data_IF_315131014560
#
_entry.id   IF_315131014560
#
_cell.length_a   1.000
_cell.length_b   1.000
_cell.length_c   1.000
_cell.angle_alpha   90.00
_cell.angle_beta   90.00
_cell.angle_gamma   90.00
#
_symmetry.space_group_name_H-M   'P 1'
#
loop_
_entity.id
_entity.type
_entity.pdbx_description
1 polymer ?
#
# COMPACT_ATOMS: atom_id res chain seq x y z
N UNK A 1 4.58 11.94 7.35
CA UNK A 1 3.21 11.07 7.06
C UNK A 1 3.31 9.85 8.09
N UNK A 2 2.44 9.28 8.31
CA UNK A 2 2.01 7.96 9.14
C UNK A 2 2.16 6.78 8.42
N UNK A 3 3.21 5.94 7.84
CA UNK A 3 2.96 4.76 6.88
C UNK A 3 3.25 3.39 7.52
N UNK A 4 2.58 2.67 7.52
CA UNK A 4 2.21 1.36 7.90
C UNK A 4 3.10 0.40 7.29
N UNK A 5 3.60 -0.30 6.87
CA UNK A 5 4.36 -1.12 6.07
C UNK A 5 3.84 -2.98 6.83
N UNK A 6 3.62 -3.92 5.61
CA UNK A 6 3.89 -5.17 5.89
C UNK A 6 4.53 -6.06 5.31
N UNK A 7 5.72 -6.93 5.51
CA UNK A 7 5.91 -8.10 4.91
C UNK A 7 5.78 -9.29 4.80
N UNK A 8 5.42 -10.43 4.25
CA UNK A 8 5.63 -12.20 4.90
C UNK A 8 6.78 -12.41 4.46
N UNK A 9 7.89 -11.57 4.28
CA UNK A 9 9.38 -12.09 4.50
C UNK A 9 10.35 -10.69 4.55
N UNK A 10 11.08 -11.48 5.24
CA UNK A 10 12.35 -10.41 5.83
C UNK A 10 13.21 -10.42 4.54
N UNK A 11 13.07 -9.80 3.60
CA UNK A 11 14.02 -9.70 2.32
C UNK A 11 14.63 -8.49 2.35
N UNK A 12 15.95 -8.13 2.33
CA UNK A 12 16.45 -7.14 1.52
C UNK A 12 15.72 -5.57 1.05
N UNK A 13 14.94 -6.21 0.24
CA UNK A 13 14.37 -5.20 -0.11
C UNK A 13 13.10 -4.48 0.69
N UNK A 14 12.79 -5.70 1.76
CA UNK A 14 12.01 -5.31 2.34
C UNK A 14 12.16 -4.17 3.83
N UNK A 15 13.56 -4.21 4.19
CA UNK A 15 14.04 -3.73 5.18
C UNK A 15 14.22 -2.38 4.21
N UNK A 16 15.20 -2.48 3.40
CA UNK A 16 15.33 -1.09 2.08
C UNK A 16 14.32 0.17 2.25
N UNK A 17 13.06 -0.83 1.84
CA UNK A 17 11.50 -0.18 2.44
C UNK A 17 11.28 0.57 3.38
N UNK A 18 11.69 0.35 4.73
CA UNK A 18 11.96 0.89 5.97
C UNK A 18 12.53 1.98 6.26
N UNK A 19 14.20 1.55 5.64
CA UNK A 19 15.49 2.67 6.03
C UNK A 19 14.49 3.85 5.09
N UNK A 20 14.18 3.65 3.57
CA UNK A 20 13.74 4.66 2.56
C UNK A 20 12.87 5.14 3.06
N UNK A 21 11.81 4.87 3.61
CA UNK A 21 10.86 5.98 4.04
C UNK A 21 11.20 6.34 5.70
N UNK A 22 12.17 5.97 6.30
CA UNK A 22 12.15 6.81 7.72
C UNK A 22 13.39 7.61 7.08
N UNK A 23 14.29 7.30 6.01
CA UNK A 23 15.08 8.73 5.69
C UNK A 23 14.34 10.35 4.74
N UNK A 24 12.78 9.65 4.04
CA UNK A 24 12.33 10.43 3.74
C UNK A 24 11.65 11.21 4.58
N UNK A 25 11.78 11.13 5.78
CA UNK A 25 10.66 11.83 7.42
C UNK A 25 9.70 10.77 7.69
N UNK A 26 9.34 9.99 7.23
CA UNK A 26 8.04 9.74 7.76
C UNK A 26 7.91 8.50 9.06
N UNK A 27 6.92 8.59 9.70
CA UNK A 27 6.79 7.82 10.69
C UNK A 27 6.43 6.46 10.45
N UNK A 28 7.24 5.07 10.70
CA UNK A 28 6.94 3.90 9.75
C UNK A 28 6.53 3.19 11.28
N UNK A 29 5.37 2.30 11.07
CA UNK A 29 4.72 1.33 11.60
C UNK A 29 5.46 0.08 11.01
N UNK A 30 5.82 -1.36 11.16
CA UNK A 30 6.33 -2.36 10.55
C UNK A 30 5.17 -3.62 11.10
N UNK A 31 5.07 -4.28 10.34
CA UNK A 31 4.36 -5.66 10.87
C UNK A 31 4.33 -6.93 9.78
N UNK A 32 4.52 -8.05 10.21
CA UNK A 32 4.53 -8.97 9.76
C UNK A 32 5.80 -9.60 9.76
N UNK A 33 6.83 -10.27 8.93
CA UNK A 33 8.38 -10.19 9.26
C UNK A 33 9.22 -9.32 9.51
N UNK A 34 8.72 -8.09 9.30
CA UNK A 34 9.52 -7.07 9.53
C UNK A 34 9.32 -6.35 11.22
N UNK A 35 8.29 -7.18 12.16
CA UNK A 35 8.23 -7.30 13.57
C UNK A 35 7.67 -8.14 13.93
N UNK A 36 9.41 -8.21 14.69
CA UNK A 36 9.18 -9.74 16.17
C UNK A 36 7.93 -9.97 16.58
N UNK A 37 7.31 -11.11 16.31
CA UNK A 37 6.01 -11.20 17.13
C UNK A 37 4.96 -11.67 16.58
N UNK A 38 4.61 -10.67 15.28
CA UNK A 38 3.48 -10.81 14.84
C UNK A 38 3.42 -12.27 13.60
N UNK A 39 2.61 -12.41 12.85
CA UNK A 39 2.20 -13.37 12.24
C UNK A 39 2.13 -12.91 10.88
N UNK A 40 3.07 -13.50 10.19
CA UNK A 40 3.99 -13.04 9.10
C UNK A 40 3.14 -13.32 7.80
N UNK A 41 2.29 -14.13 7.97
CA UNK A 41 1.18 -14.69 6.77
C UNK A 41 1.04 -13.27 5.95
N UNK A 42 0.63 -13.14 4.79
CA UNK A 42 1.10 -12.44 3.57
C UNK A 42 -0.30 -11.66 3.71
N UNK A 43 -1.91 -12.15 4.26
CA UNK A 43 -3.01 -12.02 4.05
C UNK A 43 -3.09 -10.90 6.07
N UNK A 44 -2.55 -11.84 6.89
CA UNK A 44 -2.84 -11.31 8.03
C UNK A 44 -2.37 -10.33 8.37
N UNK A 45 -1.20 -9.90 7.46
CA UNK A 45 0.31 -8.40 7.96
C UNK A 45 -0.40 -7.73 6.88
N UNK A 46 -0.59 -7.87 6.11
CA UNK A 46 -1.66 -6.97 5.22
C UNK A 46 -2.66 -6.15 5.30
N UNK A 47 -3.79 -7.42 5.84
CA UNK A 47 -4.71 -6.56 6.71
C UNK A 47 -4.32 -6.03 7.87
N UNK A 48 -3.80 -6.00 8.60
CA UNK A 48 -3.31 -5.27 9.37
C UNK A 48 -2.71 -4.28 9.51
N UNK A 49 -1.72 -4.02 7.83
CA UNK A 49 -1.44 -2.83 7.95
C UNK A 49 -2.15 -1.97 7.31
N UNK A 50 -3.46 -2.17 6.74
CA UNK A 50 -4.45 -1.77 5.41
C UNK A 50 -5.50 -1.29 7.05
N UNK A 51 -5.78 -1.96 7.80
CA UNK A 51 -6.73 -1.27 8.80
C UNK A 51 -6.38 -0.36 9.31
N UNK A 52 -4.86 0.26 9.39
CA UNK A 52 -4.61 0.98 9.92
C UNK A 52 -4.94 2.38 9.03
N UNK A 53 -4.84 2.27 7.84
CA UNK A 53 -5.38 3.38 6.78
C UNK A 53 -6.80 3.32 6.87
N UNK A 54 -7.96 2.56 7.27
CA UNK A 54 -8.85 2.45 7.04
C UNK A 54 -9.41 3.08 8.13
N UNK A 55 -9.23 2.81 9.34
CA UNK A 55 -9.29 3.41 10.57
C UNK A 55 -8.05 4.75 11.15
N UNK A 56 -7.84 5.96 10.39
CA UNK A 56 -7.23 6.42 10.17
C UNK A 56 -5.51 6.39 10.77
N UNK A 57 -5.53 5.46 11.78
CA UNK A 57 -4.00 5.61 12.36
C UNK A 57 -2.82 5.83 11.80
N UNK A 58 -3.10 5.38 10.43
CA UNK A 58 -1.49 5.11 9.25
C UNK A 58 -2.36 6.31 8.22
N UNK A 59 -1.75 7.25 7.57
CA UNK A 59 -1.96 8.00 6.31
C UNK A 59 -2.39 6.98 5.32
N UNK A 60 -1.01 6.06 4.89
CA UNK A 60 -1.22 5.47 3.48
C UNK A 60 -0.37 3.78 4.30
N UNK A 61 -0.28 2.78 3.51
CA UNK A 61 0.47 1.80 3.68
C UNK A 61 1.44 1.16 2.59
N UNK A 62 2.52 0.52 2.67
CA UNK A 62 2.73 -0.11 1.68
C UNK A 62 2.56 -1.64 1.98
N UNK A 63 2.28 -2.81 1.16
CA UNK A 63 1.92 -4.28 1.60
C UNK A 63 3.06 -4.73 0.68
N UNK A 64 3.84 -5.69 1.28
CA UNK A 64 4.77 -6.88 0.42
C UNK A 64 4.61 -8.59 0.61
N UNK A 65 4.45 -9.24 -0.18
CA UNK A 65 4.78 -10.40 -0.30
C UNK A 65 5.38 -10.87 -1.57
N UNK A 66 5.74 -11.90 -2.14
CA UNK A 66 6.63 -12.23 -2.62
C UNK A 66 6.37 -12.02 -4.30
N UNK A 67 5.04 -12.02 -4.78
CA UNK A 67 5.01 -11.27 -5.84
C UNK A 67 3.87 -10.02 -5.31
N UNK A 68 3.57 -9.77 -4.44
CA UNK A 68 2.35 -8.11 -4.48
C UNK A 68 1.09 -8.63 -4.67
N UNK A 69 0.69 -9.60 -5.63
CA UNK A 69 -0.57 -10.18 -5.56
C UNK A 69 -1.73 -10.49 -4.62
N UNK A 70 -1.09 -11.24 -3.84
CA UNK A 70 -1.79 -11.49 -2.29
C UNK A 70 -1.79 -10.63 -1.46
N UNK A 71 -0.86 -9.79 -1.38
CA UNK A 71 -0.84 -8.71 -0.54
C UNK A 71 -1.74 -7.62 -0.46
N UNK A 72 -1.60 -7.25 -2.38
CA UNK A 72 -2.98 -6.70 -2.87
C UNK A 72 -4.66 -7.38 -2.37
N UNK A 73 -5.04 -8.26 -3.16
CA UNK A 73 -5.98 -8.67 -2.81
C UNK A 73 -6.22 -8.66 -0.71
N UNK A 74 -5.27 -9.35 -0.09
CA UNK A 74 -5.74 -9.11 1.09
C UNK A 74 -6.16 -7.69 1.17
N UNK A 75 -5.29 -6.59 1.77
CA UNK A 75 -5.52 -5.32 1.45
C UNK A 75 -7.19 -4.55 1.05
N UNK A 76 -7.19 -4.96 -0.44
CA UNK A 76 -8.20 -4.52 -0.60
C UNK A 76 -9.22 -5.50 -0.03
N UNK A 77 -9.60 -6.37 1.00
CA UNK A 77 -10.85 -6.87 1.37
C UNK A 77 -11.02 -5.64 2.66
N UNK A 78 -10.40 -4.55 3.42
CA UNK A 78 -10.50 -4.25 3.89
C UNK A 78 -11.12 -2.50 3.50
N UNK A 79 -12.52 -2.21 3.90
CA UNK A 79 -13.40 -1.46 3.27
C UNK A 79 -12.60 -0.18 3.84
N UNK A 80 -12.68 0.82 2.66
CA UNK A 80 -12.07 2.30 2.83
C UNK A 80 -10.09 2.15 2.02
N UNK A 81 -10.12 0.81 1.41
CA UNK A 81 -9.14 0.36 1.07
C UNK A 81 -9.00 0.24 0.23
N UNK A 82 -7.83 1.23 -0.90
CA UNK A 82 -7.83 0.81 -2.24
C UNK A 82 -6.19 0.62 -2.35
N UNK A 83 -5.97 -0.47 -2.19
CA UNK A 83 -4.95 -1.44 -2.84
C UNK A 83 -4.70 -0.88 -4.36
N UNK A 84 -3.23 -0.71 -5.04
CA UNK A 84 -2.68 -0.55 -6.35
C UNK A 84 -1.38 -1.68 -5.90
N UNK A 85 -1.55 -2.88 -6.57
CA UNK A 85 -0.42 -3.40 -7.12
C UNK A 85 0.74 -2.69 -8.56
N UNK A 86 2.04 -1.92 -8.17
CA UNK A 86 2.56 -1.13 -8.44
C UNK A 86 4.07 -2.09 -9.21
N UNK A 87 4.32 -1.75 -10.04
CA UNK A 87 5.56 -2.64 -10.79
C UNK A 87 6.41 -1.56 -11.39
N UNK A 88 5.99 -0.30 -11.00
CA UNK A 88 6.66 0.89 -11.41
C UNK A 88 6.52 2.28 -11.62
N UNK A 89 7.22 2.82 -11.86
CA UNK A 89 6.74 4.61 -11.26
C UNK A 89 5.43 4.90 -12.01
N UNK A 90 5.44 4.73 -13.35
CA UNK A 90 3.77 5.27 -13.75
C UNK A 90 2.78 4.89 -13.50
N UNK A 91 3.03 3.32 -13.11
CA UNK A 91 2.00 2.44 -12.50
C UNK A 91 1.96 3.10 -10.89
N UNK A 92 2.37 3.52 -10.24
CA UNK A 92 2.86 4.33 -8.95
C UNK A 92 1.93 5.43 -8.78
N UNK A 93 2.46 6.39 -9.87
CA UNK A 93 1.78 7.32 -10.51
C UNK A 93 0.27 7.33 -10.53
N UNK A 94 -0.10 6.65 -11.53
CA UNK A 94 -1.11 6.47 -12.08
C UNK A 94 -2.50 6.43 -11.02
N UNK A 95 -1.59 5.04 -10.04
CA UNK A 95 -3.02 4.44 -9.08
C UNK A 95 -3.46 5.90 -8.19
N UNK A 96 -2.28 6.86 -7.32
CA UNK A 96 -2.52 7.86 -6.63
C UNK A 96 -3.26 8.85 -7.80
N UNK A 97 -2.73 9.39 -9.30
CA UNK A 97 -3.70 10.04 -9.78
C UNK A 97 -4.73 9.51 -9.96
N UNK A 98 -5.28 8.51 -10.55
CA UNK A 98 -6.43 8.08 -11.34
C UNK A 98 -7.40 7.24 -10.20
N UNK A 99 -6.78 6.64 -9.17
CA UNK A 99 -7.51 5.89 -8.72
C UNK A 99 -7.53 6.24 -6.84
N UNK A 100 -7.24 7.27 -6.66
CA UNK A 100 -6.66 7.49 -5.10
C UNK A 100 -6.23 6.27 -4.30
N UNK A 101 -5.41 5.78 -5.17
CA UNK A 101 -5.02 4.81 -4.36
C UNK A 101 -4.52 5.04 -2.84
N UNK A 102 -4.60 4.57 -1.54
CA UNK A 102 -4.15 4.48 -0.21
C UNK A 102 -3.55 3.50 0.24
N UNK A 103 -3.04 2.26 -0.12
CA UNK A 103 -2.23 1.11 0.01
C UNK A 103 -1.26 1.07 -1.45
N UNK A 104 0.10 1.22 -1.10
CA UNK A 104 0.62 0.21 -2.17
C UNK A 104 1.03 -0.62 -1.68
N UNK A 105 0.36 -2.16 -3.29
CA UNK A 105 1.25 -3.44 -3.04
C UNK A 105 2.67 -3.33 -4.10
N UNK A 106 3.33 -4.61 -3.35
CA UNK A 106 4.41 -4.41 -4.27
C UNK A 106 5.35 -5.78 -3.89
N UNK A 107 5.73 -6.53 -5.52
CA UNK A 107 6.75 -7.94 -5.37
C UNK A 107 7.88 -7.75 -5.10
N UNK A 108 8.27 -8.56 -3.86
CA UNK A 108 9.69 -8.28 -3.13
C UNK A 108 10.49 -9.03 -4.38
N UNK A 109 9.60 -9.93 -5.14
CA UNK A 109 10.89 -10.98 -6.33
C UNK A 109 11.44 -9.97 -7.65
N UNK A 110 10.57 -9.23 -7.81
CA UNK A 110 10.61 -8.38 -8.75
C UNK A 110 11.51 -6.74 -8.55
N UNK A 111 10.98 -6.16 -7.46
CA UNK A 111 11.44 -4.82 -7.20
C UNK A 111 12.91 -4.98 -6.46
N UNK A 112 13.65 -4.39 -7.19
CA UNK A 112 15.34 -3.73 -6.81
C UNK A 112 15.39 -2.67 -6.38
N UNK A 113 16.01 -2.40 -5.70
CA UNK A 113 16.59 -1.30 -5.04
C UNK A 113 16.24 -0.12 -5.54
N UNK A 114 17.01 0.40 -6.75
CA UNK A 114 16.60 1.36 -7.82
C UNK A 114 15.13 1.63 -7.94
N UNK A 115 14.71 0.65 -8.51
CA UNK A 115 12.87 0.07 -8.93
C UNK A 115 11.96 1.07 -7.48
N UNK A 116 12.56 0.31 -6.59
CA UNK A 116 11.83 0.86 -5.12
C UNK A 116 11.86 2.13 -5.23
N UNK A 117 12.89 3.28 -4.97
CA UNK A 117 13.42 4.42 -5.26
C UNK A 117 12.46 5.33 -6.08
N UNK A 118 12.45 4.78 -7.57
CA UNK A 118 11.43 5.48 -8.68
C UNK A 118 9.96 5.34 -8.36
N UNK A 119 9.70 4.25 -7.74
CA UNK A 119 7.89 3.83 -7.69
C UNK A 119 7.53 4.55 -6.54
N UNK A 120 8.11 4.82 -4.77
CA UNK A 120 8.41 5.32 -3.65
C UNK A 120 8.33 7.15 -4.26
N UNK A 121 8.94 7.25 -5.17
CA UNK A 121 9.18 8.70 -5.60
C UNK A 121 7.48 9.26 -6.55
N UNK A 122 7.22 8.49 -7.24
CA UNK A 122 6.71 8.60 -7.71
C UNK A 122 5.18 8.20 -7.09
N UNK A 123 4.74 7.59 -6.13
CA UNK A 123 3.88 7.49 -5.03
C UNK A 123 3.60 8.81 -4.24
N UNK A 124 5.05 9.17 -4.19
CA UNK A 124 4.54 10.02 -2.74
C UNK A 124 4.15 11.24 -3.42
N UNK A 125 5.13 11.56 -4.44
CA UNK A 125 5.05 13.12 -5.44
C UNK A 125 3.38 13.45 -6.08
N UNK A 126 3.03 11.92 -5.87
CA UNK A 126 1.14 11.92 -6.86
C UNK A 126 0.26 12.23 -6.19
N UNK A 127 -0.89 12.79 -6.75
CA UNK A 127 -2.06 13.03 -5.84
C UNK A 127 -3.38 13.20 -6.48
N UNK A 128 -4.61 12.50 -6.06
CA UNK A 128 -5.71 12.84 -6.80
C UNK A 128 -6.22 13.40 -8.11
N UNK A 129 -6.53 13.28 -8.96
CA UNK A 129 -6.73 13.91 -9.86
C UNK A 129 -8.32 14.62 -9.58
N UNK A 130 -8.38 15.78 -10.37
CA UNK A 130 -9.53 16.42 -10.22
C UNK A 130 -10.56 15.97 -11.16
N UNK A 131 -10.08 15.62 -12.38
CA UNK A 131 -11.00 15.25 -13.67
C UNK A 131 -12.17 14.55 -13.03
N UNK A 132 -13.36 15.22 -13.00
CA UNK A 132 -14.60 14.52 -13.09
C UNK A 132 -15.00 12.60 -13.07
N UNK A 133 -14.20 12.39 -14.30
CA UNK A 133 -14.05 10.87 -14.59
C UNK A 133 -13.47 10.37 -13.71
N UNK A 134 -12.06 10.68 -13.37
CA UNK A 134 -11.81 9.78 -11.99
C UNK A 134 -11.77 10.04 -10.85
N UNK A 135 -13.05 10.78 -10.21
CA UNK A 135 -13.25 11.19 -9.47
C UNK A 135 -15.07 10.29 -9.00
N UNK A 136 -15.62 9.83 -10.25
CA UNK A 136 -17.07 9.18 -10.37
C UNK A 136 -16.38 7.77 -10.25
N UNK A 137 -15.15 7.14 -10.47
CA UNK A 137 -14.67 6.01 -10.86
C UNK A 137 -14.25 5.83 -9.12
N UNK A 138 -13.44 6.81 -8.80
CA UNK A 138 -13.31 6.49 -7.25
C UNK A 138 -14.62 6.46 -6.42
N UNK A 139 -15.51 7.28 -6.78
CA UNK A 139 -16.62 7.26 -5.81
C UNK A 139 -17.81 5.93 -6.21
N UNK A 140 -17.19 5.60 -7.08
CA UNK A 140 -18.01 3.96 -7.17
C UNK A 140 -17.39 3.18 -6.24
N UNK A 141 -16.01 2.98 -6.45
CA UNK A 141 -15.01 1.86 -5.62
C UNK A 141 -15.97 2.10 -4.25
N UNK A 142 -15.97 3.56 -3.79
CA UNK A 142 -16.27 3.42 -2.16
C UNK A 142 -17.60 3.29 -1.93
N UNK A 143 -18.77 3.48 -2.81
CA UNK A 143 -19.98 2.71 -2.53
C UNK A 143 -19.92 1.29 -2.62
N UNK A 144 -19.18 0.93 -3.89
CA UNK A 144 -19.17 -1.08 -3.53
C UNK A 144 -18.78 -1.63 -2.02
N UNK A 145 -18.44 -0.68 -1.47
CA UNK A 145 -17.51 -1.16 -0.22
C UNK A 145 -18.70 -0.83 1.06
N UNK A 146 -19.64 0.30 0.86
CA UNK A 146 -20.29 0.23 1.75
C UNK A 146 -21.96 -0.83 1.27
N UNK A 147 -22.01 -1.13 0.27
CA UNK A 147 -22.69 -2.14 -0.08
C UNK A 147 -22.98 -3.06 0.48
N UNK A 148 -21.08 -3.45 0.48
CA UNK A 148 -20.91 -5.28 1.19
C UNK A 148 -20.78 -5.35 3.02
N UNK A 149 -20.29 -3.71 3.50
CA UNK A 149 -20.12 -3.54 4.59
C UNK A 149 -21.94 -3.88 5.29
N UNK A 150 -23.02 -3.33 4.56
CA UNK A 150 -24.41 -3.04 4.35
C UNK A 150 -24.32 -0.95 5.50
N UNK A 151 -23.60 -0.91 4.87
CA UNK A 151 -23.35 0.28 5.79
C UNK A 151 -24.06 1.60 4.52
#
# INVERSE_FOLDING_TARGET
>A
MRISVSSDMDEPVARALLAELRERGHEVRAHGALNPGDDPQWAVCSEAAAREVAVGTADQAVVCCWTGTGASIAANKVPGVRAALCTDAYTADGARRWNDANVLAIGLRLTSGPLLTEILDAWFAGAPSDDPEDRRNVEHTARLDRERTGA
#
